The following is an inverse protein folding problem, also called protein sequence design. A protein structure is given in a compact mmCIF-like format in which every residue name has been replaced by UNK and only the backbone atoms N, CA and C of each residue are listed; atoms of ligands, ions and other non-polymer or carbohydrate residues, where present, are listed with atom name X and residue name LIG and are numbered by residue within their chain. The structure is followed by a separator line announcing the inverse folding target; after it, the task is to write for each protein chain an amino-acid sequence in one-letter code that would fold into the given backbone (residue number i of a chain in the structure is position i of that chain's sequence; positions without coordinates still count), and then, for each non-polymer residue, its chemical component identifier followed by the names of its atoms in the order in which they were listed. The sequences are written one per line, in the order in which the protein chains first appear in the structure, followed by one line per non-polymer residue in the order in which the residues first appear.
data_IF_633780020256
#
_entry.id   IF_633780020256
#
_cell.length_a   1.000
_cell.length_b   1.000
_cell.length_c   1.000
_cell.angle_alpha   90.00
_cell.angle_beta   90.00
_cell.angle_gamma   90.00
#
_symmetry.space_group_name_H-M   'P 1'
#
loop_
_entity.id
_entity.type
_entity.pdbx_description
1 polymer ?
#
# COMPACT_ATOMS: atom_id res chain seq x y z
N UNK A 1 -11.47 19.07 17.53
CA UNK A 1 -12.64 18.63 16.68
C UNK A 1 -13.45 19.84 16.54
N UNK A 2 -14.16 20.30 15.59
CA UNK A 2 -15.22 21.27 15.57
C UNK A 2 -16.71 21.10 15.91
N UNK A 3 -16.93 19.57 16.05
CA UNK A 3 -18.55 19.14 16.49
C UNK A 3 -19.50 19.74 15.20
N UNK A 4 -18.93 20.08 13.97
CA UNK A 4 -20.00 20.19 12.65
C UNK A 4 -20.04 19.23 12.21
N UNK A 5 -19.50 17.96 12.05
CA UNK A 5 -19.88 17.20 11.08
C UNK A 5 -20.10 15.71 12.00
N UNK A 6 -20.68 14.46 11.59
CA UNK A 6 -21.34 13.60 12.75
C UNK A 6 -20.09 12.50 12.02
N UNK A 7 -20.05 12.45 10.61
CA UNK A 7 -19.18 11.10 9.94
C UNK A 7 -18.17 11.77 9.37
N UNK A 8 -17.46 11.21 9.24
CA UNK A 8 -16.00 11.44 8.79
C UNK A 8 -15.27 10.26 8.17
N UNK A 9 -15.49 9.88 7.13
CA UNK A 9 -14.81 9.00 6.30
C UNK A 9 -13.05 9.24 6.03
N UNK A 10 -12.69 8.26 5.47
CA UNK A 10 -10.81 8.54 5.20
C UNK A 10 -10.00 9.27 5.93
N UNK A 11 -9.93 8.90 7.52
CA UNK A 11 -9.43 9.52 8.55
C UNK A 11 -7.98 9.28 8.32
N UNK A 12 -6.83 10.39 8.24
CA UNK A 12 -5.39 9.62 7.51
C UNK A 12 -4.66 9.28 9.04
N UNK A 13 -4.22 8.11 9.21
CA UNK A 13 -3.66 7.10 10.26
C UNK A 13 -3.27 7.79 11.26
N UNK A 14 -2.33 9.00 10.66
CA UNK A 14 -1.33 9.89 12.08
C UNK A 14 -2.70 10.88 13.08
N UNK A 15 -4.18 10.66 12.36
CA UNK A 15 -4.62 11.72 13.02
C UNK A 15 -5.77 10.56 13.96
N UNK A 16 -5.56 9.14 13.92
CA UNK A 16 -6.17 8.21 14.69
C UNK A 16 -6.13 8.44 16.19
N UNK A 17 -5.30 8.58 16.67
CA UNK A 17 -4.36 8.34 17.80
C UNK A 17 -5.15 10.05 18.69
N UNK A 18 -5.51 11.22 18.14
CA UNK A 18 -5.78 12.41 17.68
C UNK A 18 -7.50 12.18 18.21
N UNK A 19 -7.86 11.78 17.34
CA UNK A 19 -9.57 11.52 17.49
C UNK A 19 -9.89 10.44 18.34
N UNK A 20 -9.07 9.34 18.75
CA UNK A 20 -9.47 8.86 19.57
C UNK A 20 -8.89 9.08 21.18
N UNK A 21 -8.01 9.88 21.30
CA UNK A 21 -8.08 10.88 22.99
C UNK A 21 -8.52 11.91 23.08
N UNK A 22 -9.87 12.09 22.13
CA UNK A 22 -10.73 12.85 21.81
C UNK A 22 -12.25 11.98 22.83
N UNK A 23 -12.98 13.18 23.50
CA UNK A 23 -13.90 13.14 24.51
C UNK A 23 -15.12 12.62 23.67
N UNK A 24 -14.99 13.39 22.13
CA UNK A 24 -16.23 13.36 21.52
C UNK A 24 -16.56 12.82 20.00
N UNK A 25 -15.33 11.88 19.56
CA UNK A 25 -15.26 10.64 18.77
C UNK A 25 -14.62 9.49 18.69
N UNK A 26 -14.98 9.00 17.93
CA UNK A 26 -14.58 7.65 18.26
C UNK A 26 -13.86 6.76 16.36
N UNK A 27 -13.14 5.78 16.42
CA UNK A 27 -12.68 5.15 14.77
C UNK A 27 -13.30 4.18 14.99
N UNK A 28 -13.76 3.66 13.99
CA UNK A 28 -14.18 2.52 13.64
C UNK A 28 -13.57 1.88 12.70
N UNK A 29 -12.42 0.98 12.74
CA UNK A 29 -11.95 0.28 11.68
C UNK A 29 -12.71 -0.80 10.99
N UNK A 30 -12.78 -0.78 9.08
CA UNK A 30 -13.43 -2.01 8.68
C UNK A 30 -12.43 -1.88 7.65
N UNK A 31 -12.82 -3.46 7.35
CA UNK A 31 -12.00 -3.62 5.98
C UNK A 31 -12.45 -2.75 4.95
N UNK A 32 -11.44 -3.00 4.24
CA UNK A 32 -11.35 -1.66 2.76
C UNK A 32 -11.32 -2.41 1.56
N UNK A 33 -11.73 -2.03 0.28
CA UNK A 33 -10.82 -3.24 -1.21
C UNK A 33 -10.39 -2.05 -1.19
N UNK A 34 -9.67 -0.89 -0.76
CA UNK A 34 -8.59 0.16 -1.48
C UNK A 34 -7.63 -0.76 -1.71
N UNK A 35 -6.87 -0.84 -2.77
CA UNK A 35 -5.30 -0.94 -3.35
C UNK A 35 -4.92 0.45 -3.07
N UNK A 36 -3.44 0.70 -2.89
CA UNK A 36 -2.58 1.61 -3.04
C UNK A 36 -1.49 1.15 -3.65
N UNK A 37 -1.48 2.07 -5.13
CA UNK A 37 -0.28 1.46 -6.05
C UNK A 37 0.12 2.29 -6.95
N UNK A 38 1.37 2.18 -7.54
CA UNK A 38 2.23 2.87 -8.06
C UNK A 38 2.33 2.76 -9.78
N UNK A 39 1.15 3.06 -10.42
CA UNK A 39 0.85 2.64 -12.29
C UNK A 39 2.20 3.02 -12.60
N UNK A 40 2.92 2.20 -13.10
CA UNK A 40 4.09 2.53 -13.94
C UNK A 40 3.46 2.33 -15.87
N UNK A 41 3.97 3.24 -16.20
CA UNK A 41 3.65 3.91 -17.52
C UNK A 41 4.15 2.41 -18.58
N UNK A 42 3.64 1.36 -18.72
CA UNK A 42 4.54 0.54 -19.97
C UNK A 42 4.88 1.29 -21.42
N UNK A 43 4.81 2.17 -21.77
CA UNK A 43 4.82 2.43 -23.06
C UNK A 43 6.01 3.89 -22.90
N UNK A 44 6.37 4.20 -22.17
CA UNK A 44 7.58 5.78 -21.73
C UNK A 44 8.68 4.66 -20.94
N UNK A 45 9.59 5.15 -21.45
CA UNK A 45 10.77 5.03 -20.68
C UNK A 45 11.27 5.75 -19.10
N UNK A 46 11.53 5.03 -18.56
CA UNK A 46 11.96 3.48 -18.42
C UNK A 46 10.98 2.39 -17.96
N UNK A 47 10.03 2.75 -17.73
CA UNK A 47 9.08 1.94 -17.30
C UNK A 47 8.12 1.18 -18.67
N UNK A 48 9.15 1.12 -19.73
CA UNK A 48 8.82 0.12 -20.89
C UNK A 48 9.37 -1.38 -21.11
N UNK A 49 10.65 -0.81 -20.13
CA UNK A 49 11.14 -2.45 -19.68
C UNK A 49 10.00 -3.16 -18.69
N UNK A 50 10.23 -4.58 -18.81
CA UNK A 50 10.12 -5.12 -17.76
C UNK A 50 10.63 -5.85 -16.80
N UNK A 51 11.68 -5.94 -16.55
CA UNK A 51 12.95 -6.22 -15.59
C UNK A 51 13.03 -4.62 -14.96
N UNK A 52 13.09 -3.59 -15.52
CA UNK A 52 12.93 -2.28 -14.84
C UNK A 52 11.15 -2.23 -13.99
N UNK A 53 10.32 -2.28 -14.16
CA UNK A 53 9.34 -2.33 -13.77
C UNK A 53 9.06 -3.55 -12.47
N UNK A 54 9.69 -4.49 -12.79
CA UNK A 54 9.66 -6.06 -12.05
C UNK A 54 10.76 -4.90 -10.32
N UNK A 55 11.96 -4.41 -11.25
CA UNK A 55 13.26 -3.59 -10.11
C UNK A 55 12.47 -3.28 -9.13
N UNK A 56 11.42 -1.86 -9.94
CA UNK A 56 11.12 -1.52 -8.63
C UNK A 56 9.75 -2.02 -7.42
N UNK A 57 9.66 -3.17 -7.90
CA UNK A 57 8.57 -3.60 -6.65
C UNK A 57 9.70 -4.58 -5.79
N UNK A 58 11.07 -4.74 -6.27
CA UNK A 58 12.23 -5.25 -4.86
C UNK A 58 12.48 -4.35 -4.17
N UNK A 59 13.05 -2.65 -4.93
CA UNK A 59 13.27 -1.93 -4.07
C UNK A 59 12.35 -1.19 -3.50
N UNK A 60 11.23 -1.37 -3.00
CA UNK A 60 10.28 -0.83 -2.02
C UNK A 60 10.05 -1.81 -1.00
N UNK A 61 10.43 -1.09 0.19
CA UNK A 61 10.25 -1.95 1.16
C UNK A 61 8.62 -1.20 1.94
N UNK A 62 8.04 -2.23 1.15
CA UNK A 62 6.55 -1.57 1.83
C UNK A 62 5.93 -1.66 3.43
N UNK A 63 6.84 -2.91 4.13
CA UNK A 63 6.59 -3.02 5.57
C UNK A 63 7.00 -2.21 6.01
N UNK A 64 7.87 -1.23 5.71
CA UNK A 64 8.18 -0.19 6.39
C UNK A 64 7.16 0.64 6.22
N UNK A 65 6.45 0.99 4.71
CA UNK A 65 5.65 2.05 4.67
C UNK A 65 4.24 1.68 5.67
N UNK A 66 4.27 0.63 5.43
CA UNK A 66 2.86 0.36 6.57
C UNK A 66 3.05 0.57 7.86
N UNK A 67 4.38 0.50 8.84
CA UNK A 67 4.28 0.61 10.21
C UNK A 67 4.59 2.29 10.28
N UNK A 68 5.75 2.97 9.18
CA UNK A 68 5.81 4.02 9.51
C UNK A 68 4.89 5.13 9.24
N UNK A 69 4.39 4.95 8.14
CA UNK A 69 3.84 5.73 7.28
C UNK A 69 1.91 5.95 7.65
N UNK A 70 1.76 4.39 7.02
CA UNK A 70 0.25 4.01 7.49
C UNK A 70 -0.19 3.73 8.97
N UNK A 71 0.99 3.66 10.04
CA UNK A 71 0.54 3.25 11.55
C UNK A 71 0.07 1.92 11.52
N UNK A 72 0.47 1.17 10.84
CA UNK A 72 -0.14 -0.37 10.48
C UNK A 72 -1.31 -0.45 9.86
N UNK A 73 -2.04 0.75 9.59
CA UNK A 73 -2.99 0.63 8.71
C UNK A 73 -3.33 0.31 6.89
N UNK A 74 -2.68 -1.19 6.73
CA UNK A 74 -2.60 -0.98 5.60
C UNK A 74 -2.09 -3.30 5.84
N UNK A 75 -1.96 -3.62 4.62
CA UNK A 75 -1.42 -4.91 4.58
C UNK A 75 -0.99 -5.86 3.28
N UNK A 76 0.53 -6.25 3.25
CA UNK A 76 1.06 -6.34 1.38
C UNK A 76 0.03 -7.12 0.58
N UNK A 77 -0.14 -7.18 -0.21
CA UNK A 77 -0.82 -7.95 -1.80
C UNK A 77 0.46 -8.11 -2.83
N UNK A 78 0.21 -9.54 -3.40
CA UNK A 78 0.87 -9.53 -4.51
C UNK A 78 0.13 -9.34 -5.89
N UNK A 79 -1.03 -8.99 -5.83
CA UNK A 79 -2.06 -9.27 -6.87
C UNK A 79 -3.39 -8.15 -6.13
N UNK A 80 -3.92 -7.18 -7.79
CA UNK A 80 -5.00 -6.57 -7.45
C UNK A 80 -6.35 -6.82 -7.09
N UNK A 81 -6.59 -8.46 -6.52
CA UNK A 81 -7.71 -8.91 -5.90
C UNK A 81 -7.56 -9.01 -4.43
N UNK A 82 -7.84 -8.95 -3.63
CA UNK A 82 -8.05 -8.87 -2.06
C UNK A 82 -8.67 -10.25 -1.84
N UNK A 83 -7.88 -10.64 -0.87
CA UNK A 83 -8.39 -11.88 0.04
C UNK A 83 -9.74 -11.94 -0.33
N UNK A 84 -10.62 -12.85 -0.18
CA UNK A 84 -11.95 -13.30 0.49
C UNK A 84 -13.11 -12.59 -0.59
N UNK A 85 -12.12 -12.06 -2.09
CA UNK A 85 -12.97 -11.62 -3.01
C UNK A 85 -12.60 -12.78 -4.27
N UNK A 86 -13.93 -13.03 -5.02
CA UNK A 86 -13.94 -13.82 -6.30
C UNK A 86 -12.76 -13.45 -7.27
N UNK A 87 -11.89 -14.73 -7.14
CA UNK A 87 -10.77 -14.12 -8.68
C UNK A 87 -9.52 -14.50 -7.51
N UNK A 88 -8.94 -14.28 -6.20
CA UNK A 88 -7.98 -14.11 -5.19
C UNK A 88 -7.38 -15.63 -5.77
N UNK A 89 -6.24 -15.22 -6.22
CA UNK A 89 -5.42 -16.65 -5.75
C UNK A 89 -3.81 -16.24 -4.64
N UNK A 90 -4.52 -17.76 -3.96
CA UNK A 90 -3.70 -17.70 -2.84
C UNK A 90 -1.83 -18.10 -3.24
N UNK A 91 -1.78 -18.86 -4.38
CA UNK A 91 -0.69 -19.20 -4.64
C UNK A 91 0.40 -17.75 -5.32
N UNK A 92 -0.32 -16.55 -5.06
CA UNK A 92 0.48 -15.38 -5.67
C UNK A 92 1.19 -14.53 -4.71
N UNK A 93 2.86 -14.61 -4.26
CA UNK A 93 3.28 -13.86 -3.32
C UNK A 93 3.33 -12.66 -3.31
N UNK A 94 3.02 -11.52 -2.81
CA UNK A 94 3.81 -9.95 -2.84
C UNK A 94 5.65 -10.41 -3.39
N UNK A 95 6.10 -9.45 -3.88
CA UNK A 95 7.42 -8.82 -4.35
C UNK A 95 7.85 -8.63 -2.59
N UNK A 96 9.11 -9.61 -2.35
CA UNK A 96 9.58 -8.85 -1.17
C UNK A 96 10.83 -7.70 -1.24
N UNK A 97 11.01 -7.34 -0.09
CA UNK A 97 12.09 -5.98 -0.26
C UNK A 97 13.11 -6.74 -0.55
N UNK A 98 13.95 -6.49 -1.54
CA UNK A 98 15.26 -7.11 -2.06
C UNK A 98 16.15 -5.96 -3.15
N UNK A 99 17.11 -4.80 -2.23
CA UNK A 99 17.54 -3.87 -3.44
C UNK A 99 18.88 -4.77 -4.17
N UNK A 100 18.81 -5.30 -3.70
CA UNK A 100 20.65 -6.58 -4.54
C UNK A 100 19.85 -6.81 -5.86
N UNK A 101 18.56 -7.49 -5.71
CA UNK A 101 17.88 -7.95 -6.85
C UNK A 101 16.82 -7.18 -7.77
N UNK A 102 16.99 -5.98 -6.84
CA UNK A 102 16.35 -4.60 -7.95
C UNK A 102 17.63 -4.25 -8.62
N UNK A 103 18.71 -3.79 -8.16
CA UNK A 103 20.48 -3.34 -8.64
C UNK A 103 20.37 -4.43 -10.28
N UNK A 104 20.48 -5.39 -9.83
CA UNK A 104 20.77 -6.43 -10.91
C UNK A 104 19.50 -6.16 -11.92
N UNK A 105 18.76 -6.40 -11.59
CA UNK A 105 17.52 -6.02 -12.56
C UNK A 105 17.33 -4.64 -13.37
N UNK A 106 17.73 -3.48 -12.88
CA UNK A 106 18.28 -2.45 -13.12
C UNK A 106 18.96 -2.27 -14.62
N UNK A 107 20.30 -3.05 -14.23
CA UNK A 107 21.83 -3.11 -15.12
C UNK A 107 20.88 -4.05 -16.58
N UNK A 108 19.75 -4.93 -16.11
CA UNK A 108 19.64 -5.87 -17.06
C UNK A 108 18.48 -4.92 -17.92
N UNK A 109 17.59 -4.52 -17.56
CA UNK A 109 16.24 -3.07 -17.79
C UNK A 109 16.63 -2.35 -19.63
#
# INVERSE_FOLDING_TARGET
LAEETDIVTNVPPNEVSRVNSSDVATINSVPSARIIFLQMRYDVEPFSSQQFRQAMNYAVDVESIIENVLNGFGNITGQPTLEGHVGYNPDIDPYPYDPDEAERLVEES
#
